data_IF_452462725652
#
_entry.id   IF_452462725652
#
_cell.length_a   1.000
_cell.length_b   1.000
_cell.length_c   1.000
_cell.angle_alpha   90.00
_cell.angle_beta   90.00
_cell.angle_gamma   90.00
#
_symmetry.space_group_name_H-M   'P 1'
#
loop_
_entity.id
_entity.type
_entity.pdbx_description
1 polymer ?
#
# COMPACT_ATOMS: atom_id res chain seq x y z
N UNK A 1 -9.13 -51.63 -18.97
CA UNK A 1 -8.77 -51.00 -17.31
C UNK A 1 -8.39 -50.39 -17.72
N UNK A 2 -9.35 -48.71 -17.59
CA UNK A 2 -9.05 -47.71 -17.51
C UNK A 2 -9.00 -47.38 -15.96
N UNK A 3 -7.69 -47.08 -15.62
CA UNK A 3 -7.15 -46.04 -13.95
C UNK A 3 -7.98 -45.06 -14.08
N UNK A 4 -9.19 -45.31 -13.49
CA UNK A 4 -9.84 -43.55 -13.21
C UNK A 4 -8.90 -43.24 -12.05
N UNK A 5 -8.19 -42.20 -12.76
CA UNK A 5 -7.56 -40.81 -12.31
C UNK A 5 -8.82 -39.81 -11.34
N UNK A 6 -9.30 -40.40 -10.14
CA UNK A 6 -9.79 -39.57 -9.27
C UNK A 6 -8.73 -38.62 -8.53
N UNK A 7 -8.51 -37.77 -9.89
CA UNK A 7 -8.20 -36.23 -9.60
C UNK A 7 -9.15 -35.87 -8.16
N UNK A 8 -8.80 -36.01 -6.97
CA UNK A 8 -9.81 -35.34 -5.72
C UNK A 8 -9.87 -33.68 -6.35
N UNK A 9 -11.07 -33.33 -6.92
CA UNK A 9 -11.63 -32.16 -7.31
C UNK A 9 -11.72 -31.58 -5.98
N UNK A 10 -10.76 -31.21 -5.28
CA UNK A 10 -10.98 -30.00 -4.03
C UNK A 10 -11.83 -28.94 -5.06
N UNK A 11 -12.64 -28.17 -4.05
CA UNK A 11 -13.27 -27.24 -4.18
C UNK A 11 -12.08 -26.26 -4.11
N UNK A 12 -11.23 -25.76 -5.12
CA UNK A 12 -10.57 -24.64 -4.69
C UNK A 12 -11.26 -23.47 -5.23
N UNK A 13 -11.24 -22.35 -4.90
CA UNK A 13 -11.61 -21.02 -4.52
C UNK A 13 -10.49 -20.33 -4.41
N UNK A 14 -11.25 -18.75 -4.84
CA UNK A 14 -10.21 -18.01 -5.46
C UNK A 14 -10.74 -16.91 -3.88
N UNK A 15 -9.35 -16.32 -3.55
CA UNK A 15 -9.44 -15.14 -2.13
C UNK A 15 -8.24 -14.20 -2.29
N UNK A 16 -8.80 -12.75 -2.21
CA UNK A 16 -8.10 -11.58 -1.75
C UNK A 16 -8.29 -10.73 -1.18
N UNK A 17 -7.39 -9.81 -0.73
CA UNK A 17 -7.23 -9.18 0.16
C UNK A 17 -7.82 -7.57 -0.48
N UNK A 18 -8.43 -7.04 -0.16
CA UNK A 18 -8.50 -5.17 -0.65
C UNK A 18 -8.04 -4.51 0.54
N UNK A 19 -7.10 -3.48 0.31
CA UNK A 19 -6.73 -2.92 1.82
C UNK A 19 -7.01 -1.08 1.42
N UNK A 20 -7.33 -0.74 2.18
CA UNK A 20 -7.48 1.10 1.96
C UNK A 20 -7.36 2.13 3.19
N UNK A 21 -6.54 2.50 3.32
CA UNK A 21 -5.94 4.14 3.41
C UNK A 21 -6.47 5.12 3.78
N UNK A 22 -6.30 5.45 5.08
CA UNK A 22 -7.32 6.91 5.73
C UNK A 22 -6.65 8.35 4.93
N UNK A 23 -5.47 8.15 4.11
CA UNK A 23 -4.74 9.24 3.02
C UNK A 23 -3.95 8.03 2.39
N UNK A 24 -3.66 8.93 0.79
CA UNK A 24 -2.92 8.40 -0.27
C UNK A 24 -1.37 9.11 0.13
N UNK A 25 -1.64 10.21 0.99
CA UNK A 25 0.10 10.32 1.24
C UNK A 25 0.46 11.11 2.40
N UNK A 26 1.39 10.42 3.36
CA UNK A 26 1.85 10.72 4.41
C UNK A 26 3.33 11.59 4.99
N UNK A 27 3.34 11.72 6.00
CA UNK A 27 4.79 12.26 5.98
C UNK A 27 5.58 11.67 7.24
N UNK A 28 6.82 11.30 7.14
CA UNK A 28 7.67 10.74 8.07
C UNK A 28 7.11 11.09 9.58
N UNK A 29 6.76 10.40 10.27
CA UNK A 29 6.53 10.88 12.02
C UNK A 29 4.51 10.63 11.87
N UNK A 30 4.03 10.67 10.77
CA UNK A 30 2.22 10.42 10.60
C UNK A 30 2.22 9.15 11.27
N UNK A 31 0.93 8.73 11.34
CA UNK A 31 -0.06 7.38 11.86
C UNK A 31 -0.81 7.43 10.72
N UNK A 32 -0.41 6.25 9.74
CA UNK A 32 -1.63 5.33 9.24
C UNK A 32 -2.95 5.04 9.51
N UNK A 33 -3.68 5.25 9.35
CA UNK A 33 -4.86 4.33 9.66
C UNK A 33 -5.16 3.52 8.42
N UNK A 34 -5.65 2.00 8.13
CA UNK A 34 -5.97 0.71 7.40
C UNK A 34 -7.07 0.10 7.93
N UNK A 35 -7.98 0.06 6.88
CA UNK A 35 -8.42 -1.40 6.94
C UNK A 35 -8.53 -2.11 5.74
N UNK A 36 -8.48 -3.50 6.19
CA UNK A 36 -8.47 -4.22 5.14
C UNK A 36 -9.96 -5.42 5.14
N UNK A 37 -10.01 -5.79 3.79
CA UNK A 37 -11.47 -7.15 3.63
C UNK A 37 -10.93 -7.62 2.86
N UNK A 38 -11.43 -9.38 3.06
CA UNK A 38 -11.16 -10.47 2.86
C UNK A 38 -12.40 -11.11 2.20
N UNK A 39 -12.27 -10.94 0.89
CA UNK A 39 -13.03 -11.53 -0.22
C UNK A 39 -13.07 -13.18 -1.07
N UNK A 40 -13.41 -13.98 -0.87
CA UNK A 40 -13.89 -15.41 -1.59
C UNK A 40 -14.53 -14.76 -2.76
N UNK A 41 -14.33 -15.93 -3.73
CA UNK A 41 -15.40 -16.38 -5.10
C UNK A 41 -15.31 -17.84 -4.81
N UNK A 42 -15.99 -18.04 -4.63
CA UNK A 42 -16.77 -19.82 -4.76
C UNK A 42 -17.91 -19.86 -6.05
N UNK A 43 -17.75 -20.72 -7.01
CA UNK A 43 -18.72 -21.13 -8.19
C UNK A 43 -19.36 -19.71 -8.52
N UNK A 44 -18.82 -18.79 -8.58
CA UNK A 44 -18.99 -17.70 -9.38
C UNK A 44 -19.80 -16.50 -8.14
N UNK A 45 -20.17 -16.90 -7.03
CA UNK A 45 -20.65 -16.26 -5.58
C UNK A 45 -19.22 -15.91 -4.71
N UNK A 46 -19.24 -14.16 -5.28
CA UNK A 46 -18.55 -13.56 -4.09
C UNK A 46 -18.95 -13.10 -2.51
N UNK A 47 -18.14 -13.90 -1.78
CA UNK A 47 -18.59 -12.78 -0.26
C UNK A 47 -17.28 -12.95 0.50
N UNK A 48 -17.82 -12.20 1.61
CA UNK A 48 -16.50 -11.77 2.62
C UNK A 48 -16.40 -13.08 3.13
N UNK A 49 -15.06 -13.22 3.62
CA UNK A 49 -14.57 -14.51 4.45
C UNK A 49 -14.48 -13.82 6.35
N UNK A 50 -15.30 -14.16 7.19
CA UNK A 50 -15.29 -13.93 8.60
C UNK A 50 -14.63 -14.77 8.92
N UNK A 51 -13.98 -14.50 10.16
CA UNK A 51 -12.95 -15.51 11.46
C UNK A 51 -11.97 -16.07 10.58
N UNK A 52 -11.34 -15.32 10.12
CA UNK A 52 -9.77 -15.87 9.32
C UNK A 52 -8.81 -14.69 9.59
N UNK A 53 -7.48 -15.33 9.98
CA UNK A 53 -6.89 -14.61 10.76
C UNK A 53 -5.42 -14.80 9.28
N UNK A 54 -5.40 -13.45 9.08
CA UNK A 54 -4.24 -13.36 7.87
C UNK A 54 -3.37 -12.34 8.25
N UNK A 55 -1.95 -12.70 7.90
CA UNK A 55 -0.69 -12.00 8.30
C UNK A 55 -0.36 -11.09 7.28
N UNK A 56 -0.37 -9.84 8.14
CA UNK A 56 -0.03 -8.56 7.84
C UNK A 56 1.69 -8.03 8.05
N UNK A 57 2.21 -7.48 6.53
CA UNK A 57 3.59 -6.72 6.45
C UNK A 57 3.35 -5.02 5.80
N UNK A 58 4.17 -4.61 7.03
CA UNK A 58 4.08 -3.39 6.08
C UNK A 58 5.91 -2.99 5.54
N UNK A 59 6.15 -2.54 4.18
CA UNK A 59 7.23 -2.47 4.02
C UNK A 59 7.57 -1.00 4.04
N UNK A 60 9.25 -0.57 3.97
CA UNK A 60 9.25 0.45 3.60
C UNK A 60 9.90 0.77 2.08
N UNK A 61 10.26 1.65 1.52
CA UNK A 61 11.06 1.79 -0.02
C UNK A 61 12.06 0.94 -0.48
N UNK A 62 12.85 0.34 0.51
CA UNK A 62 13.69 -0.45 -0.06
C UNK A 62 13.52 -1.67 0.57
N UNK A 63 12.60 -2.00 0.22
CA UNK A 63 11.74 -3.79 0.81
C UNK A 63 11.69 -3.93 2.29
N UNK A 64 12.54 -3.19 3.31
CA UNK A 64 12.32 -3.84 4.61
C UNK A 64 11.12 -3.54 5.45
N UNK A 65 10.77 -4.79 5.92
CA UNK A 65 9.35 -5.14 6.92
C UNK A 65 9.74 -4.42 8.11
N UNK A 66 8.69 -2.89 8.10
CA UNK A 66 8.98 -2.50 9.44
C UNK A 66 8.46 -2.82 10.48
N UNK A 67 7.14 -3.34 10.02
CA UNK A 67 6.04 -4.77 10.99
C UNK A 67 5.88 -5.49 10.37
N UNK A 68 5.53 -6.27 11.15
CA UNK A 68 4.83 -7.65 10.83
C UNK A 68 3.87 -7.93 12.47
N UNK A 69 2.49 -8.75 12.09
CA UNK A 69 1.87 -9.29 13.07
C UNK A 69 0.27 -9.64 12.15
N UNK A 70 -0.11 -10.99 12.85
CA UNK A 70 -1.19 -11.55 12.60
C UNK A 70 -2.53 -10.83 13.05
N UNK A 71 -3.90 -10.81 12.60
CA UNK A 71 -5.01 -10.31 12.68
C UNK A 71 -6.04 -11.21 12.03
N UNK A 72 -7.31 -11.18 12.85
CA UNK A 72 -8.64 -12.01 12.33
C UNK A 72 -9.30 -11.15 11.60
N UNK A 73 -9.84 -11.40 10.90
CA UNK A 73 -11.31 -10.59 10.40
C UNK A 73 -12.36 -10.69 11.21
N UNK A 74 -12.97 -9.84 11.40
CA UNK A 74 -13.97 -9.67 12.04
C UNK A 74 -15.47 -10.49 11.02
N UNK A 75 -17.18 -10.59 11.58
CA UNK A 75 -17.88 -11.13 11.54
C UNK A 75 -18.33 -10.45 9.49
N UNK A 76 -18.17 -9.48 9.31
CA UNK A 76 -17.63 -8.61 8.21
C UNK A 76 -16.50 -9.19 7.06
N UNK A 77 -15.97 -10.06 7.23
CA UNK A 77 -14.70 -10.20 6.23
C UNK A 77 -13.13 -9.03 7.01
N UNK A 78 -13.62 -8.07 7.51
CA UNK A 78 -12.68 -7.13 7.66
C UNK A 78 -11.61 -6.66 9.23
N UNK A 79 -10.66 -6.89 8.66
CA UNK A 79 -9.79 -5.84 9.73
C UNK A 79 -8.92 -4.64 9.54
N UNK A 80 -8.83 -4.26 11.11
CA UNK A 80 -8.11 -3.11 10.60
C UNK A 80 -6.66 -2.84 11.37
N UNK A 81 -6.55 -1.64 11.14
CA UNK A 81 -5.10 -1.27 11.98
C UNK A 81 -4.72 0.33 12.11
N UNK A 82 -3.74 0.14 12.87
CA UNK A 82 -3.00 1.55 12.66
C UNK A 82 -1.59 1.43 13.00
N UNK A 83 -0.10 1.93 12.34
CA UNK A 83 0.95 2.19 12.03
C UNK A 83 1.27 3.50 12.00
N UNK A 84 2.76 4.01 12.97
CA UNK A 84 2.93 5.03 12.96
C UNK A 84 4.64 4.48 12.01
N UNK A 85 4.55 5.63 11.16
CA UNK A 85 5.99 5.73 10.19
C UNK A 85 6.87 6.44 10.56
N UNK A 86 8.11 5.45 10.54
CA UNK A 86 9.84 5.97 11.03
C UNK A 86 9.33 8.01 11.15
N UNK A 87 10.44 8.69 12.03
CA UNK A 87 10.49 9.83 10.89
C UNK A 87 11.52 10.10 11.10
N UNK A 88 12.25 9.29 10.96
CA UNK A 88 13.71 9.05 10.09
C UNK A 88 13.81 8.06 8.85
N UNK A 89 12.99 8.29 8.20
CA UNK A 89 12.80 7.21 6.71
C UNK A 89 13.24 8.23 5.56
N UNK A 90 13.89 7.10 4.93
CA UNK A 90 13.15 7.30 3.49
C UNK A 90 11.97 8.33 2.72
N UNK A 91 11.61 8.87 2.03
CA UNK A 91 10.46 8.93 1.11
C UNK A 91 10.45 8.12 -0.06
N UNK A 92 8.98 8.12 -0.52
CA UNK A 92 8.94 7.27 -1.22
C UNK A 92 7.30 6.35 -1.16
N UNK A 93 7.36 4.87 -2.28
CA UNK A 93 6.48 4.41 -2.04
C UNK A 93 6.31 3.19 -1.23
N UNK A 94 5.29 3.09 0.12
CA UNK A 94 5.88 1.82 0.81
C UNK A 94 4.37 1.18 0.52
N UNK A 95 4.39 0.21 0.88
CA UNK A 95 3.26 -0.50 0.54
C UNK A 95 3.05 -1.93 2.08
N UNK A 96 1.77 -2.40 1.99
CA UNK A 96 1.29 -3.22 2.98
C UNK A 96 1.19 -4.80 1.95
N UNK A 97 1.60 -6.06 2.51
CA UNK A 97 0.70 -7.23 2.02
C UNK A 97 0.22 -8.07 2.95
N UNK A 98 -0.94 -8.33 2.47
CA UNK A 98 -2.12 -9.52 3.18
C UNK A 98 -1.81 -10.92 3.03
N UNK A 99 -1.49 -11.89 3.49
CA UNK A 99 -0.76 -13.52 3.30
C UNK A 99 -1.44 -14.18 4.18
N UNK A 100 -1.53 -15.50 3.88
CA UNK A 100 -1.60 -16.56 4.64
C UNK A 100 -1.14 -16.86 6.62
N UNK A 101 -1.85 -16.60 7.55
CA UNK A 101 -1.37 -16.25 8.80
C UNK A 101 -0.59 -17.98 9.54
N UNK A 102 0.70 -17.84 9.86
CA UNK A 102 1.01 -18.85 9.95
C UNK A 102 0.49 -19.70 11.27
N UNK A 103 -0.60 -19.39 11.94
CA UNK A 103 -1.48 -19.88 13.06
C UNK A 103 -2.68 -19.54 12.56
N UNK A 104 -3.29 -20.31 12.25
CA UNK A 104 -4.69 -19.92 11.81
C UNK A 104 -5.55 -21.20 12.58
N UNK A 105 -5.03 -21.97 13.47
CA UNK A 105 -5.44 -23.01 14.21
C UNK A 105 -7.16 -22.45 15.25
N UNK A 106 -7.06 -21.05 15.56
CA UNK A 106 -8.43 -20.62 15.59
C UNK A 106 -9.54 -20.06 14.88
N UNK A 107 -9.17 -20.24 13.05
CA UNK A 107 -10.33 -19.97 12.53
C UNK A 107 -11.50 -20.33 12.99
N UNK A 108 -12.43 -19.81 11.73
CA UNK A 108 -13.60 -20.54 11.59
C UNK A 108 -13.25 -21.86 10.45
N UNK A 109 -13.79 -23.18 10.84
CA UNK A 109 -13.90 -24.25 10.00
C UNK A 109 -15.08 -24.07 9.39
N UNK A 110 -15.03 -24.83 8.01
CA UNK A 110 -16.12 -25.28 7.53
C UNK A 110 -15.93 -27.04 7.20
N UNK A 111 -17.16 -27.17 6.07
CA UNK A 111 -17.03 -28.36 6.22
C UNK A 111 -17.54 -28.39 4.49
N UNK A 112 -16.84 -29.28 4.11
CA UNK A 112 -17.20 -29.68 2.34
C UNK A 112 -18.63 -30.56 2.06
N UNK A 113 -18.84 -31.11 0.86
CA UNK A 113 -19.83 -31.66 0.63
C UNK A 113 -19.73 -33.46 0.98
N UNK A 114 -18.67 -33.72 1.35
CA UNK A 114 -18.25 -35.22 1.72
C UNK A 114 -18.51 -35.26 3.92
N UNK A 115 -18.35 -33.88 4.51
CA UNK A 115 -18.63 -33.35 5.91
C UNK A 115 -17.03 -33.54 6.34
N UNK A 116 -16.18 -33.42 5.06
CA UNK A 116 -15.10 -32.88 5.97
C UNK A 116 -14.77 -31.85 6.32
N UNK A 117 -13.97 -31.71 7.76
CA UNK A 117 -13.53 -30.23 8.21
C UNK A 117 -12.35 -29.96 7.80
N UNK A 118 -12.62 -28.75 6.89
CA UNK A 118 -11.54 -27.60 6.38
C UNK A 118 -11.54 -26.02 7.11
N UNK A 119 -9.87 -25.85 6.78
CA UNK A 119 -9.90 -24.00 7.46
C UNK A 119 -10.05 -23.44 5.67
N UNK A 120 -10.33 -22.07 5.78
CA UNK A 120 -10.11 -21.53 5.06
C UNK A 120 -9.06 -21.43 4.27
N UNK A 121 -7.28 -21.43 4.53
CA UNK A 121 -6.45 -22.04 3.84
C UNK A 121 -6.24 -22.77 3.34
N UNK A 122 -6.73 -24.05 3.89
CA UNK A 122 -6.28 -25.52 2.68
C UNK A 122 -6.37 -25.85 1.67
N UNK A 123 -7.56 -24.55 1.15
CA UNK A 123 -7.84 -24.80 0.27
C UNK A 123 -7.88 -23.74 -0.93
N UNK A 124 -7.76 -22.46 -0.41
CA UNK A 124 -7.89 -21.67 -1.21
C UNK A 124 -6.68 -20.90 -2.16
N UNK A 125 -6.67 -20.54 -3.47
CA UNK A 125 -5.91 -20.10 -4.29
C UNK A 125 -6.46 -18.43 -3.67
N UNK A 126 -4.81 -17.74 -3.23
CA UNK A 126 -5.32 -16.61 -2.37
C UNK A 126 -4.22 -15.69 -3.24
N UNK A 127 -4.28 -14.45 -3.87
CA UNK A 127 -3.98 -13.64 -4.46
C UNK A 127 -3.48 -12.30 -3.57
N UNK A 128 -2.03 -12.57 -3.69
CA UNK A 128 -1.07 -12.00 -2.77
C UNK A 128 -0.87 -10.16 -3.49
N UNK A 129 -1.77 -9.28 -2.93
CA UNK A 129 -1.21 -8.12 -3.42
C UNK A 129 -0.32 -6.85 -2.84
N UNK A 130 0.66 -5.86 -3.34
CA UNK A 130 0.93 -5.12 -2.63
C UNK A 130 0.10 -3.75 -2.72
N UNK A 131 -0.72 -3.34 -1.55
CA UNK A 131 -1.26 -1.81 -1.12
C UNK A 131 -0.16 -0.94 -1.12
N UNK A 132 0.02 -0.19 -2.14
CA UNK A 132 0.75 0.98 -1.99
C UNK A 132 0.70 2.42 -1.07
N UNK A 133 1.06 2.95 -0.47
CA UNK A 133 0.72 4.34 0.05
C UNK A 133 2.21 5.36 -0.32
N UNK A 134 2.03 6.54 -0.23
CA UNK A 134 3.24 7.53 -0.42
C UNK A 134 3.56 8.60 0.70
N UNK A 135 4.90 7.74 0.87
CA UNK A 135 5.58 9.18 2.00
C UNK A 135 6.05 9.97 1.66
N UNK A 136 5.82 11.21 1.87
CA UNK A 136 6.66 12.23 1.18
C UNK A 136 7.11 13.52 2.16
N UNK A 137 7.96 13.63 2.24
CA UNK A 137 8.66 15.30 3.01
C UNK A 137 7.56 16.69 2.16
N UNK A 138 6.47 16.92 2.20
CA UNK A 138 6.11 18.27 1.43
C UNK A 138 6.55 19.44 2.44
N UNK A 139 7.34 20.09 1.84
CA UNK A 139 8.64 21.27 2.24
C UNK A 139 7.33 22.36 1.46
N UNK A 140 6.38 23.27 2.23
CA UNK A 140 5.59 24.47 1.53
C UNK A 140 6.78 24.96 0.94
N UNK A 141 7.02 25.09 -0.47
CA UNK A 141 7.52 26.51 -0.96
C UNK A 141 6.97 27.21 -0.12
N UNK A 142 8.38 28.37 0.10
CA UNK A 142 8.75 29.87 0.90
C UNK A 142 8.73 30.62 0.13
N UNK A 143 9.13 30.58 -1.42
CA UNK A 143 9.08 31.72 -2.34
C UNK A 143 8.68 30.98 -3.75
N UNK A 144 8.56 31.45 -4.78
CA UNK A 144 8.99 31.66 -6.06
C UNK A 144 9.96 32.00 -7.06
N UNK A 145 10.59 31.72 -8.19
CA UNK A 145 11.53 31.81 -8.90
C UNK A 145 10.61 32.40 -10.29
N UNK A 146 10.40 33.41 -10.54
CA UNK A 146 10.12 33.80 -12.19
C UNK A 146 11.58 34.26 -12.49
N UNK A 147 11.62 33.84 -14.13
CA UNK A 147 12.33 34.05 -14.74
C UNK A 147 11.73 35.19 -16.17
N UNK A 148 12.64 36.54 -16.43
CA UNK A 148 11.74 37.21 -17.25
C UNK A 148 12.03 36.48 -19.02
N UNK A 149 11.25 36.73 -19.59
CA UNK A 149 10.86 35.86 -20.70
C UNK A 149 12.34 36.62 -21.32
N UNK A 150 12.92 35.36 -22.51
CA UNK A 150 14.00 35.96 -23.33
C UNK A 150 13.56 35.75 -24.33
N UNK A 151 13.70 37.50 -25.04
CA UNK A 151 13.28 38.11 -26.09
C UNK A 151 14.46 38.10 -27.17
N UNK A 152 15.82 37.83 -27.08
CA UNK A 152 16.56 37.95 -27.78
C UNK A 152 16.87 36.67 -28.32
N UNK A 153 17.15 37.11 -29.77
CA UNK A 153 17.97 35.47 -30.27
C UNK A 153 19.30 35.64 -30.13
N UNK A 154 19.72 34.55 -29.43
CA UNK A 154 21.39 33.67 -29.55
C UNK A 154 22.01 33.36 -30.74
N UNK A 155 23.11 32.79 -30.52
CA UNK A 155 24.30 32.17 -31.40
C UNK A 155 24.99 31.26 -30.30
N UNK A 156 25.51 30.02 -31.36
CA UNK A 156 26.52 29.72 -30.60
C UNK A 156 27.76 30.05 -29.62
N UNK A 157 28.07 31.48 -30.19
CA UNK A 157 28.81 31.68 -29.31
C UNK A 157 28.70 33.08 -28.43
N UNK A 158 27.37 33.18 -28.10
CA UNK A 158 26.81 34.07 -27.29
C UNK A 158 26.44 34.07 -25.86
N UNK A 159 26.58 34.84 -24.84
CA UNK A 159 26.55 34.76 -23.43
C UNK A 159 25.32 35.37 -23.27
N UNK A 160 24.28 34.24 -22.87
CA UNK A 160 23.13 34.69 -22.62
C UNK A 160 23.02 34.73 -21.21
N UNK A 161 21.99 36.30 -21.11
CA UNK A 161 22.14 36.60 -19.63
C UNK A 161 20.35 36.39 -19.03
N UNK A 162 20.56 36.02 -18.66
CA UNK A 162 19.05 35.93 -17.68
C UNK A 162 18.73 36.83 -16.64
N UNK A 163 17.66 36.99 -16.52
CA UNK A 163 17.14 37.84 -15.15
C UNK A 163 15.95 37.35 -14.83
N UNK A 164 16.09 37.06 -13.49
CA UNK A 164 14.99 36.33 -12.50
C UNK A 164 14.69 37.08 -11.19
N UNK A 165 13.38 37.17 -10.76
CA UNK A 165 12.71 37.84 -9.55
C UNK A 165 12.36 36.58 -8.27
N UNK A 166 12.71 36.46 -7.23
CA UNK A 166 12.41 35.82 -6.61
C UNK A 166 11.81 36.24 -5.32
N UNK A 167 10.17 35.68 -5.16
CA UNK A 167 9.67 36.48 -4.12
C UNK A 167 9.03 35.09 -3.00
N UNK A 168 9.36 36.22 -1.59
CA UNK A 168 8.33 34.86 -1.07
C UNK A 168 7.10 34.87 -1.08
N UNK A 169 6.44 33.86 -1.14
CA UNK A 169 4.63 33.87 -1.05
C UNK A 169 4.64 33.97 0.47
N UNK A 170 5.30 34.80 1.33
CA UNK A 170 4.50 34.99 2.50
C UNK A 170 4.92 37.13 1.95
N UNK A 171 4.94 37.01 0.80
CA UNK A 171 4.87 38.89 0.50
C UNK A 171 6.02 39.26 0.77
N UNK A 172 6.77 38.88 1.22
CA UNK A 172 7.93 39.71 1.96
C UNK A 172 9.38 39.53 0.77
N UNK A 173 10.49 40.72 0.82
CA UNK A 173 11.46 40.36 -0.06
C UNK A 173 12.44 39.62 0.88
N UNK A 174 12.70 38.77 -0.13
CA UNK A 174 14.22 38.19 0.38
C UNK A 174 15.44 38.92 0.03
N UNK A 175 16.22 39.17 1.17
CA UNK A 175 17.01 39.94 0.96
C UNK A 175 18.64 38.46 1.05
N UNK A 176 19.70 38.78 0.96
CA UNK A 176 20.73 37.98 0.93
C UNK A 176 20.31 36.46 0.44
N UNK A 177 19.76 36.16 -0.30
CA UNK A 177 19.78 34.77 -0.54
C UNK A 177 20.83 34.53 -2.27
N UNK A 178 21.36 33.71 -1.71
CA UNK A 178 22.01 32.72 -2.22
C UNK A 178 21.26 32.03 -3.48
N UNK A 179 22.27 32.35 -4.72
CA UNK A 179 21.66 31.69 -5.94
C UNK A 179 23.05 31.12 -6.31
N UNK A 180 22.74 29.38 -6.90
CA UNK A 180 23.76 28.30 -7.27
C UNK A 180 23.48 27.96 -8.31
#
# INVERSE_FOLDING_TARGET
EREENNEDDFDNFEAKAMVYFDRAIYRPGQKIHYKGILIQNKDNIKSVVPYVSVHVEIYDVNENILKEFDVQTNEFGSFSGEFDIPKNTLTGNFYITIDEADNYEMDAKYYDSNEEEHKFWDNVDFDVDNFYFKVEEYKRPTFEIIFDEIKENYTISDTIKIKGKAKALAGNNLTNAKVA
#
